data_IF_806268538274
#
_entry.id   IF_806268538274
#
_cell.length_a   1.000
_cell.length_b   1.000
_cell.length_c   1.000
_cell.angle_alpha   90.00
_cell.angle_beta   90.00
_cell.angle_gamma   90.00
#
_symmetry.space_group_name_H-M   'P 1'
#
loop_
_entity.id
_entity.type
_entity.pdbx_description
1 polymer ?
#
# COMPACT_ATOMS: atom_id res chain seq x y z
N UNK A 1 -19.48 7.10 5.75
CA UNK A 1 -19.23 8.00 4.88
C UNK A 1 -19.14 9.85 5.41
N UNK A 2 -19.96 10.24 6.99
CA UNK A 2 -19.59 11.07 7.19
C UNK A 2 -18.33 11.27 8.17
N UNK A 3 -17.92 10.29 8.54
CA UNK A 3 -16.35 10.47 9.33
C UNK A 3 -15.11 11.07 7.83
N UNK A 4 -15.12 10.78 6.47
CA UNK A 4 -14.55 11.37 5.40
C UNK A 4 -14.53 12.69 5.51
N UNK A 5 -15.84 13.23 5.47
CA UNK A 5 -16.20 14.40 5.42
C UNK A 5 -15.71 14.84 6.34
N UNK A 6 -16.38 15.07 7.70
CA UNK A 6 -15.73 15.61 8.83
C UNK A 6 -13.81 15.55 9.25
N UNK A 7 -13.34 14.16 8.66
CA UNK A 7 -12.20 14.55 8.86
C UNK A 7 -10.84 15.24 7.39
N UNK A 8 -11.48 15.18 6.63
CA UNK A 8 -11.57 15.82 5.16
C UNK A 8 -11.60 17.03 4.03
N UNK A 9 -12.87 17.22 5.02
CA UNK A 9 -14.22 18.08 3.99
C UNK A 9 -14.17 17.74 2.73
N UNK A 10 -14.61 18.67 2.09
CA UNK A 10 -15.20 18.51 0.88
C UNK A 10 -13.72 17.67 -0.12
N UNK A 11 -14.00 16.75 -0.65
CA UNK A 11 -12.89 15.97 -1.77
C UNK A 11 -13.54 16.27 -2.89
N UNK A 12 -12.77 15.95 -3.76
CA UNK A 12 -13.38 15.80 -5.50
C UNK A 12 -13.81 15.01 -5.97
N UNK A 13 -14.09 13.59 -5.09
CA UNK A 13 -14.35 12.12 -5.24
C UNK A 13 -15.97 12.08 -4.80
N UNK A 14 -16.88 11.41 -5.71
CA UNK A 14 -18.09 10.84 -4.66
C UNK A 14 -17.76 9.86 -4.16
N UNK A 15 -17.99 9.40 -2.69
CA UNK A 15 -17.99 8.55 -2.26
C UNK A 15 -19.60 7.90 -2.02
N UNK A 16 -19.54 6.60 -2.12
CA UNK A 16 -20.58 5.76 -2.00
C UNK A 16 -20.33 4.27 -1.04
N UNK A 17 -21.55 3.96 -0.18
CA UNK A 17 -21.26 2.70 0.03
C UNK A 17 -21.56 1.31 -0.88
N UNK A 18 -20.50 0.62 -0.27
CA UNK A 18 -21.08 -1.08 -1.05
C UNK A 18 -20.74 -1.30 -0.64
N UNK A 19 -21.93 -3.04 -0.47
CA UNK A 19 -21.50 -4.04 0.92
C UNK A 19 -21.08 -3.59 2.07
N UNK A 20 -21.41 -2.40 2.89
CA UNK A 20 -20.88 -2.10 3.68
C UNK A 20 -19.49 -1.47 4.26
N UNK A 21 -18.83 -1.51 2.90
CA UNK A 21 -17.56 -0.77 2.59
C UNK A 21 -17.82 0.12 2.19
N UNK A 22 -16.82 1.39 2.21
CA UNK A 22 -16.66 2.78 1.17
C UNK A 22 -15.86 2.11 -0.03
N UNK A 23 -16.48 2.83 -1.11
CA UNK A 23 -16.37 2.90 -2.87
C UNK A 23 -15.90 4.36 -3.03
N UNK A 24 -15.45 4.45 -3.78
CA UNK A 24 -15.76 6.10 -5.52
C UNK A 24 -16.13 5.41 -5.94
N UNK A 25 -17.13 6.21 -6.26
CA UNK A 25 -17.58 6.16 -7.57
C UNK A 25 -17.32 6.67 -8.68
N UNK A 26 -17.08 6.01 -9.79
CA UNK A 26 -16.10 6.45 -11.01
C UNK A 26 -16.79 6.04 -12.34
N UNK A 27 -16.61 6.46 -13.87
CA UNK A 27 -16.75 6.62 -15.06
C UNK A 27 -17.25 4.85 -15.34
N UNK A 28 -16.49 4.23 -14.86
CA UNK A 28 -15.80 2.60 -14.69
C UNK A 28 -16.56 1.98 -13.48
N UNK A 29 -17.61 2.26 -12.73
CA UNK A 29 -18.46 1.70 -11.99
C UNK A 29 -17.41 2.46 -10.26
N UNK A 30 -17.91 2.04 -9.16
CA UNK A 30 -17.72 1.72 -7.60
C UNK A 30 -16.53 0.82 -7.68
N UNK A 31 -15.31 2.10 -7.15
CA UNK A 31 -13.87 1.26 -7.08
C UNK A 31 -13.75 0.96 -6.02
N UNK A 32 -13.48 0.26 -5.21
CA UNK A 32 -13.25 0.31 -3.57
C UNK A 32 -11.76 0.03 -3.11
N UNK A 33 -11.21 0.77 -2.04
CA UNK A 33 -9.60 0.75 -1.49
C UNK A 33 -8.86 -0.31 -2.27
N UNK A 34 -9.41 -1.85 -2.21
CA UNK A 34 -8.18 -2.58 -2.50
C UNK A 34 -7.97 -2.74 -4.38
N UNK A 35 -9.31 -2.20 -4.66
CA UNK A 35 -8.81 -1.93 -6.07
C UNK A 35 -8.10 -1.16 -6.52
N UNK A 36 -8.37 -0.02 -6.21
CA UNK A 36 -7.88 1.16 -6.24
C UNK A 36 -5.81 0.80 -6.07
N UNK A 37 -5.61 0.12 -4.61
CA UNK A 37 -4.53 -0.13 -4.98
C UNK A 37 -3.96 -1.39 -5.58
N UNK A 38 -4.69 -2.17 -5.95
CA UNK A 38 -4.28 -3.18 -6.95
C UNK A 38 -3.99 -2.63 -8.21
N UNK A 39 -4.82 -1.12 -9.19
CA UNK A 39 -4.26 -0.56 -9.70
C UNK A 39 -2.46 0.02 -9.85
N UNK A 40 -2.47 0.75 -8.42
CA UNK A 40 -1.01 1.65 -8.19
C UNK A 40 0.09 0.22 -8.29
N UNK A 41 -0.47 -0.80 -7.70
CA UNK A 41 0.41 -2.20 -7.44
C UNK A 41 1.06 -2.86 -9.29
N UNK A 42 -0.20 -2.80 -9.82
CA UNK A 42 0.03 -3.53 -11.34
C UNK A 42 0.99 -2.29 -11.37
N UNK A 43 0.33 -1.29 -11.44
CA UNK A 43 1.70 -0.08 -12.74
C UNK A 43 3.28 -0.28 -11.94
N UNK A 44 3.26 -0.33 -10.57
CA UNK A 44 4.39 -0.80 -10.22
C UNK A 44 5.45 -2.09 -10.60
N UNK A 45 4.44 -2.78 -10.87
CA UNK A 45 4.54 -4.43 -11.44
C UNK A 45 5.12 -4.00 -12.58
N UNK A 46 4.26 -3.73 -13.87
CA UNK A 46 4.82 -2.93 -15.30
C UNK A 46 6.16 -2.60 -15.28
N UNK A 47 6.14 -1.09 -14.49
CA UNK A 47 7.88 -0.61 -14.44
C UNK A 47 8.38 -1.53 -14.11
N UNK A 48 8.61 -2.95 -12.73
CA UNK A 48 9.89 -3.58 -12.23
C UNK A 48 10.08 -4.44 -13.62
N UNK A 49 9.18 -4.88 -14.42
CA UNK A 49 9.17 -6.09 -15.50
C UNK A 49 9.90 -5.33 -16.49
N UNK A 50 9.50 -3.88 -16.60
CA UNK A 50 10.46 -3.35 -17.91
C UNK A 50 11.73 -3.05 -17.73
N UNK A 51 11.79 -2.64 -16.73
CA UNK A 51 12.87 -1.80 -16.11
C UNK A 51 14.46 -3.30 -15.96
N UNK A 52 13.90 -4.59 -15.28
CA UNK A 52 14.45 -5.44 -15.57
C UNK A 52 14.60 -6.47 -16.23
N UNK A 53 14.44 -5.64 -17.65
CA UNK A 53 14.35 -6.36 -18.83
C UNK A 53 13.55 -7.46 -18.48
N UNK A 54 12.36 -7.93 -18.13
CA UNK A 54 11.96 -9.32 -18.62
C UNK A 54 12.53 -10.34 -17.74
N UNK A 55 13.15 -9.95 -16.55
CA UNK A 55 13.89 -11.58 -15.76
C UNK A 55 12.85 -11.56 -15.00
N UNK A 56 12.66 -12.44 -14.82
CA UNK A 56 11.66 -13.17 -13.42
C UNK A 56 11.80 -12.63 -12.48
N UNK A 57 10.44 -12.26 -12.17
CA UNK A 57 10.02 -11.67 -10.74
C UNK A 57 9.07 -12.24 -10.01
N UNK A 58 9.99 -12.79 -8.95
CA UNK A 58 9.49 -14.27 -8.07
C UNK A 58 8.84 -13.35 -7.43
N UNK A 59 8.26 -12.60 -7.03
CA UNK A 59 7.55 -11.94 -6.12
C UNK A 59 7.91 -10.10 -4.95
N UNK A 60 7.28 -9.99 -4.15
CA UNK A 60 7.40 -8.75 -3.95
C UNK A 60 7.49 -8.51 -2.64
N UNK A 61 8.07 -7.46 -1.63
CA UNK A 61 7.60 -7.34 -0.08
C UNK A 61 7.29 -6.21 -0.14
N UNK A 62 6.34 -5.88 0.45
CA UNK A 62 5.13 -4.84 0.39
C UNK A 62 5.47 -3.89 1.62
N UNK A 63 5.64 -2.73 1.94
CA UNK A 63 5.65 -1.67 3.32
C UNK A 63 4.01 -1.98 3.70
N UNK A 64 3.78 -1.64 5.07
CA UNK A 64 2.52 -1.02 5.30
C UNK A 64 2.73 -0.64 6.78
N UNK A 65 2.15 0.48 7.46
CA UNK A 65 2.49 0.84 8.61
C UNK A 65 2.21 -0.31 9.51
N UNK A 66 3.14 0.79 10.54
CA UNK A 66 3.56 -0.17 12.29
C UNK A 66 2.07 -0.62 12.50
N UNK A 67 1.32 0.61 12.65
CA UNK A 67 -0.13 0.40 13.44
C UNK A 67 -1.22 -0.24 12.29
N UNK A 68 -0.84 -0.80 11.39
CA UNK A 68 -1.97 -1.77 10.77
C UNK A 68 -2.53 -2.66 11.48
N UNK A 69 -3.80 -2.96 11.71
CA UNK A 69 -4.68 -3.84 12.18
C UNK A 69 -4.58 -5.00 10.80
N UNK A 70 -4.97 -6.79 11.27
CA UNK A 70 -5.08 -7.52 10.15
C UNK A 70 -5.96 -7.02 9.37
N UNK A 71 -6.69 -6.68 9.07
CA UNK A 71 -7.62 -6.35 8.29
C UNK A 71 -7.14 -5.61 7.03
N UNK A 72 -6.36 -4.58 7.42
CA UNK A 72 -5.49 -3.33 6.78
C UNK A 72 -4.90 -4.21 6.67
N UNK A 73 -3.98 -5.13 6.93
CA UNK A 73 -3.10 -5.56 6.13
C UNK A 73 -2.90 -7.09 5.24
N UNK A 74 -4.72 -7.20 5.31
CA UNK A 74 -5.16 -8.37 4.48
C UNK A 74 -5.77 -7.84 3.06
N UNK A 75 -6.14 -6.37 3.34
CA UNK A 75 -6.95 -5.88 2.35
C UNK A 75 -5.43 -5.27 1.65
N UNK A 76 -4.06 -4.80 1.94
CA UNK A 76 -3.04 -4.70 0.98
C UNK A 76 -2.89 -6.08 0.28
N UNK A 77 -2.98 -7.73 1.03
CA UNK A 77 -2.74 -8.30 0.21
C UNK A 77 -3.51 -8.86 -0.85
N UNK A 78 -4.64 -8.47 -0.22
CA UNK A 78 -5.83 -8.83 -1.48
C UNK A 78 -5.65 -7.52 -2.81
N UNK A 79 -5.10 -6.47 -2.35
CA UNK A 79 -4.82 -5.49 -3.85
C UNK A 79 -3.69 -6.17 -4.58
N UNK A 80 -2.85 -6.95 -3.69
CA UNK A 80 -1.44 -7.19 -4.39
C UNK A 80 -1.47 -8.65 -5.19
N UNK A 81 -2.81 -9.32 -4.66
CA UNK A 81 -3.16 -10.79 -5.30
C UNK A 81 -4.02 -10.63 -6.49
N UNK A 82 -4.72 -9.13 -6.06
CA UNK A 82 -5.82 -8.80 -7.86
C UNK A 82 -4.72 -7.89 -8.64
N UNK A 83 -3.26 -7.87 -8.54
CA UNK A 83 -2.38 -7.28 -9.09
C UNK A 83 -1.26 -7.93 -9.90
N UNK A 84 -1.65 -9.22 -9.61
CA UNK A 84 -1.01 -10.77 -9.99
C UNK A 84 0.31 -10.41 -9.33
N UNK A 85 0.47 -9.73 -8.29
CA UNK A 85 1.65 -10.09 -7.44
C UNK A 85 2.16 -11.14 -6.31
N UNK A 86 2.83 -11.91 -6.26
CA UNK A 86 3.12 -12.66 -5.08
C UNK A 86 3.83 -12.44 -3.62
N UNK A 87 3.26 -11.42 -2.76
CA UNK A 87 3.49 -11.41 -1.55
C UNK A 87 4.32 -11.91 -0.96
N UNK A 88 5.97 -11.87 -0.92
CA UNK A 88 6.54 -12.44 -0.10
C UNK A 88 6.50 -12.14 1.36
N UNK A 89 6.44 -10.94 1.72
CA UNK A 89 6.19 -10.66 3.00
C UNK A 89 6.15 -8.89 2.85
N UNK A 90 4.84 -9.14 3.93
CA UNK A 90 4.27 -7.37 4.33
C UNK A 90 5.28 -7.02 5.61
N UNK A 91 5.98 -6.15 5.13
CA UNK A 91 7.29 -5.36 6.17
C UNK A 91 6.34 -3.86 6.98
N UNK A 92 7.00 -3.48 8.12
CA UNK A 92 6.52 -2.68 8.96
C UNK A 92 7.34 -1.46 8.02
N UNK A 93 6.62 -0.76 7.72
CA UNK A 93 7.35 0.65 7.03
C UNK A 93 8.94 1.39 8.18
N UNK A 94 8.47 1.43 9.42
CA UNK A 94 9.92 1.90 10.67
C UNK A 94 10.73 0.74 10.28
N UNK A 95 10.90 -0.51 10.51
CA UNK A 95 11.65 -1.74 10.51
C UNK A 95 12.61 -1.38 8.74
N UNK A 96 11.42 -1.38 7.37
CA UNK A 96 12.04 -1.01 6.50
C UNK A 96 13.21 0.25 6.24
N UNK A 97 12.83 1.28 6.79
CA UNK A 97 13.56 2.10 7.23
C UNK A 97 15.10 2.24 8.41
N UNK A 98 14.70 1.17 9.24
CA UNK A 98 15.52 0.76 9.99
C UNK A 98 16.75 -0.32 9.17
N UNK A 99 16.42 -1.24 8.55
CA UNK A 99 17.15 -1.63 7.52
C UNK A 99 18.11 -1.36 6.67
N UNK A 100 17.63 -0.49 5.63
CA UNK A 100 18.04 0.28 4.96
C UNK A 100 19.10 1.70 5.99
N UNK A 101 18.82 1.91 6.54
CA UNK A 101 19.81 2.32 7.48
C UNK A 101 21.44 1.95 8.00
N UNK A 102 20.88 0.68 8.98
CA UNK A 102 21.53 -0.29 9.14
C UNK A 102 22.59 -0.66 7.82
N UNK A 103 22.20 -0.69 6.11
CA UNK A 103 22.63 -1.09 5.80
C UNK A 103 24.07 -0.30 5.11
N UNK A 104 23.30 0.94 5.53
CA UNK A 104 24.45 2.20 4.81
C UNK A 104 25.39 3.04 5.71
N UNK A 105 24.74 3.11 6.86
CA UNK A 105 25.80 3.07 7.63
C UNK A 105 26.95 2.04 8.25
N UNK A 106 26.64 1.01 8.41
CA UNK A 106 27.41 -0.22 9.00
C UNK A 106 27.57 0.10 10.82
N UNK A 107 26.74 1.00 11.35
CA UNK A 107 26.88 1.00 12.53
C UNK A 107 25.54 0.70 13.31
N UNK A 108 26.60 -0.24 14.72
CA UNK A 108 25.47 -1.21 15.37
C UNK A 108 24.99 0.40 16.41
N UNK A 109 23.53 0.18 16.45
CA UNK A 109 23.33 0.91 17.98
C UNK A 109 21.81 0.98 17.82
N UNK A 110 21.25 1.97 19.24
CA UNK A 110 19.91 2.06 19.33
C UNK A 110 19.14 3.41 18.35
N UNK A 111 18.32 2.86 17.55
CA UNK A 111 17.99 4.05 16.76
C UNK A 111 16.27 4.07 16.89
N UNK A 112 15.85 5.50 16.92
CA UNK A 112 14.48 5.98 16.65
C UNK A 112 14.19 6.39 15.47
N UNK A 113 13.22 5.53 14.63
CA UNK A 113 12.72 5.32 13.54
C UNK A 113 11.35 6.44 13.65
N UNK A 114 11.21 8.16 13.90
CA UNK A 114 9.98 8.93 13.62
C UNK A 114 9.90 9.30 11.79
N UNK A 115 8.35 8.51 11.45
CA UNK A 115 8.19 8.20 10.24
C UNK A 115 6.68 9.06 10.14
N UNK A 116 6.88 10.46 9.44
CA UNK A 116 5.41 10.94 9.54
C UNK A 116 5.33 11.11 7.66
N UNK A 117 4.30 10.26 7.06
CA UNK A 117 4.07 10.68 5.78
C UNK A 117 3.13 11.23 5.59
N UNK A 118 2.08 11.39 4.33
CA UNK A 118 1.11 11.61 4.19
C UNK A 118 -0.12 11.29 4.56
N UNK A 119 -0.37 10.25 5.37
CA UNK A 119 -1.58 9.57 5.80
C UNK A 119 -1.64 9.56 7.17
#
# INVERSE_FOLDING_TARGET
LAEIEQSYGQLPYEFIEQSGNVAINTIAGAVNPVQASAEILKTLNQRAVESFAGQDILGAVITVPAYFDDAQRQSTKDAAELAGLNVLRLLNEPTAAAVAYGLDSGQEGVIAVYDLGGG
#
